data_IF_628291500453
#
_entry.id   IF_628291500453
#
_cell.length_a   1.000
_cell.length_b   1.000
_cell.length_c   1.000
_cell.angle_alpha   90.00
_cell.angle_beta   90.00
_cell.angle_gamma   90.00
#
_symmetry.space_group_name_H-M   'P 1'
#
loop_
_entity.id
_entity.type
_entity.pdbx_description
1 polymer ?
#
# COMPACT_ATOMS: atom_id res chain seq x y z
N UNK A 1 15.62 13.23 23.46
CA UNK A 1 16.14 14.48 22.57
C UNK A 1 15.70 14.29 21.22
N UNK A 2 16.70 13.19 20.51
CA UNK A 2 16.62 13.27 19.42
C UNK A 2 15.29 12.64 18.14
N UNK A 3 14.58 11.78 19.47
CA UNK A 3 13.57 11.20 18.57
C UNK A 3 12.52 12.27 18.20
N UNK A 4 12.23 13.32 18.91
CA UNK A 4 11.13 14.39 18.53
C UNK A 4 11.99 15.66 17.17
N UNK A 5 13.01 15.73 17.74
CA UNK A 5 13.60 16.53 16.91
C UNK A 5 13.69 15.89 15.17
N UNK A 6 14.01 14.59 15.26
CA UNK A 6 13.93 14.01 14.04
C UNK A 6 12.45 13.61 13.50
N UNK A 7 12.09 13.23 14.53
CA UNK A 7 10.25 13.43 13.63
C UNK A 7 10.20 14.78 12.93
N UNK A 8 10.13 16.27 14.09
CA UNK A 8 9.65 17.10 12.70
C UNK A 8 10.67 17.39 11.90
N UNK A 9 11.95 17.27 11.90
CA UNK A 9 12.58 17.36 10.69
C UNK A 9 11.79 16.53 9.15
N UNK A 10 11.38 15.33 9.48
CA UNK A 10 11.12 14.21 9.06
C UNK A 10 9.45 15.02 8.72
N UNK A 11 8.27 15.48 9.14
CA UNK A 11 7.40 16.50 8.94
C UNK A 11 7.90 17.51 8.00
N UNK A 12 8.58 18.24 8.42
CA UNK A 12 9.21 19.96 7.29
C UNK A 12 9.55 18.96 5.69
N UNK A 13 10.16 17.86 6.19
CA UNK A 13 10.72 17.00 4.61
C UNK A 13 9.21 16.64 4.03
N UNK A 14 8.61 16.46 4.60
CA UNK A 14 7.53 15.90 4.10
C UNK A 14 6.44 16.86 3.59
N UNK A 15 6.17 18.25 4.42
CA UNK A 15 5.71 19.34 3.98
C UNK A 15 6.17 19.74 2.33
N UNK A 16 7.47 19.89 2.74
CA UNK A 16 8.35 20.02 1.32
C UNK A 16 8.74 18.82 -0.05
N UNK A 17 7.71 17.99 0.12
CA UNK A 17 7.53 17.20 -0.40
C UNK A 17 8.63 16.15 -0.97
N UNK A 18 9.54 15.86 -0.38
CA UNK A 18 11.12 15.07 -0.57
C UNK A 18 11.07 13.69 -0.39
N UNK A 19 9.98 13.40 0.18
CA UNK A 19 9.78 11.81 -0.21
C UNK A 19 8.56 11.29 1.08
N UNK A 20 8.52 9.90 0.60
CA UNK A 20 6.94 9.23 1.49
C UNK A 20 7.95 9.18 2.45
N UNK A 21 6.79 9.27 3.70
CA UNK A 21 7.03 8.62 5.16
C UNK A 21 7.97 7.65 5.04
N UNK A 22 8.06 6.33 4.81
CA UNK A 22 8.39 5.59 5.12
C UNK A 22 9.93 5.56 4.43
N UNK A 23 10.36 5.91 3.03
CA UNK A 23 11.77 6.30 2.26
C UNK A 23 12.33 7.19 3.87
N UNK A 24 11.54 8.28 4.31
CA UNK A 24 12.44 9.37 4.78
C UNK A 24 12.61 8.80 6.36
N UNK A 25 11.66 8.06 6.41
CA UNK A 25 11.96 7.92 8.14
C UNK A 25 13.08 6.09 7.96
N UNK A 26 13.36 5.51 6.94
CA UNK A 26 14.15 4.58 7.24
C UNK A 26 15.78 4.81 6.42
N UNK A 27 15.41 6.34 5.53
CA UNK A 27 16.92 6.68 5.41
C UNK A 27 17.32 7.97 6.45
N UNK A 28 16.05 7.61 7.37
CA UNK A 28 16.80 9.01 8.65
C UNK A 28 17.83 8.51 9.34
N UNK A 29 18.68 7.03 9.74
CA UNK A 29 19.60 6.50 10.01
C UNK A 29 19.69 6.19 11.85
N UNK A 30 17.71 6.42 12.43
CA UNK A 30 17.62 6.85 13.77
C UNK A 30 17.73 4.75 14.13
N UNK A 31 18.04 4.65 15.76
CA UNK A 31 18.22 4.01 16.03
C UNK A 31 17.20 2.89 16.28
N UNK A 32 16.16 3.78 16.68
CA UNK A 32 14.45 3.45 16.82
C UNK A 32 13.56 3.78 15.59
N UNK A 33 14.00 2.82 14.41
CA UNK A 33 12.75 3.27 13.43
C UNK A 33 11.60 2.84 13.60
N UNK A 34 11.00 2.00 14.44
CA UNK A 34 9.66 1.24 14.17
C UNK A 34 8.99 2.53 15.77
N UNK A 35 9.61 3.19 16.30
CA UNK A 35 9.12 3.84 17.12
C UNK A 35 9.17 5.69 16.60
N UNK A 36 9.83 5.80 15.97
CA UNK A 36 9.88 7.12 15.30
C UNK A 36 8.99 6.99 14.01
N UNK A 37 9.04 5.87 12.95
CA UNK A 37 8.03 5.79 12.36
C UNK A 37 6.59 6.27 12.74
N UNK A 38 5.91 5.73 13.93
CA UNK A 38 4.69 5.31 14.58
C UNK A 38 4.82 6.87 14.75
N UNK A 39 5.66 7.61 15.70
CA UNK A 39 5.65 8.56 16.07
C UNK A 39 5.25 9.81 15.04
N UNK A 40 6.20 9.63 13.71
CA UNK A 40 5.31 10.32 12.67
C UNK A 40 4.27 10.48 12.06
N UNK A 41 3.88 9.05 11.80
CA UNK A 41 2.49 8.49 11.27
C UNK A 41 1.58 9.21 12.02
N UNK A 42 1.59 8.98 13.26
CA UNK A 42 0.47 9.28 14.43
C UNK A 42 0.66 10.93 14.31
N UNK A 43 1.42 11.72 14.58
CA UNK A 43 1.70 13.13 14.36
C UNK A 43 0.52 13.76 12.92
N UNK A 44 1.55 13.08 11.89
CA UNK A 44 0.85 13.13 10.97
C UNK A 44 -0.70 13.20 11.37
N UNK A 45 -1.05 12.14 11.28
CA UNK A 45 -2.81 12.07 11.37
C UNK A 45 -3.51 13.16 12.05
N UNK A 46 -2.76 13.42 13.03
CA UNK A 46 -3.72 14.59 14.02
C UNK A 46 -3.57 15.96 13.58
N UNK A 47 -2.37 15.97 12.13
CA UNK A 47 -1.99 17.46 11.91
C UNK A 47 -3.02 18.69 11.91
N UNK A 48 -4.40 18.31 11.57
CA UNK A 48 -5.41 19.60 11.30
C UNK A 48 -5.66 19.62 12.40
N UNK A 49 -5.95 19.00 13.64
CA UNK A 49 -6.54 19.01 14.94
C UNK A 49 -5.44 19.51 15.95
N UNK A 50 -4.02 18.84 15.72
CA UNK A 50 -3.01 19.83 16.51
C UNK A 50 -2.78 21.25 16.17
N UNK A 51 -2.63 21.37 14.62
CA UNK A 51 -2.70 22.85 14.14
C UNK A 51 -3.45 23.88 14.87
N UNK A 52 -5.18 23.56 14.75
CA UNK A 52 -5.84 23.98 15.36
C UNK A 52 -6.02 24.37 16.84
N UNK A 53 -5.25 23.31 17.77
CA UNK A 53 -5.13 23.89 18.94
C UNK A 53 -3.90 24.43 19.35
N UNK A 54 -2.60 24.17 18.56
CA UNK A 54 -1.34 25.40 18.61
C UNK A 54 -1.83 26.77 18.30
N UNK A 55 -2.90 26.91 17.62
CA UNK A 55 -2.92 27.98 16.72
C UNK A 55 -4.25 29.48 17.96
N UNK A 56 -5.20 28.58 18.55
CA UNK A 56 -5.84 28.57 19.52
C UNK A 56 -5.49 28.93 20.68
N UNK A 57 -4.31 28.27 21.50
CA UNK A 57 -3.37 28.42 22.18
C UNK A 57 -2.08 29.62 22.42
N UNK A 58 -2.37 30.10 21.12
CA UNK A 58 -0.97 31.21 20.32
C UNK A 58 0.27 30.34 20.89
N UNK A 59 0.51 29.62 20.87
CA UNK A 59 1.98 28.65 21.67
C UNK A 59 3.06 28.70 20.78
N UNK A 60 2.84 28.98 19.55
CA UNK A 60 3.99 29.63 19.05
C UNK A 60 4.35 31.01 19.14
N UNK A 61 3.19 31.95 19.52
CA UNK A 61 3.51 33.41 19.51
C UNK A 61 4.65 33.42 20.95
N UNK A 62 3.61 32.66 21.65
CA UNK A 62 4.13 32.69 23.11
C UNK A 62 5.71 31.75 23.72
N UNK A 63 6.37 30.85 22.47
CA UNK A 63 7.35 30.46 22.97
C UNK A 63 8.17 30.44 21.22
N UNK A 64 9.07 31.69 21.18
CA UNK A 64 9.71 32.35 19.52
C UNK A 64 10.58 31.18 19.47
N UNK A 65 10.88 30.35 20.09
CA UNK A 65 12.42 29.23 19.90
C UNK A 65 11.46 27.96 18.98
N UNK A 66 10.27 27.47 19.40
CA UNK A 66 9.68 26.36 19.20
C UNK A 66 9.03 26.86 17.42
N UNK A 67 9.42 25.85 16.93
CA UNK A 67 9.22 25.52 15.42
C UNK A 67 7.90 24.77 15.26
N UNK A 68 7.14 25.10 14.36
CA UNK A 68 5.49 24.29 14.13
C UNK A 68 5.63 22.65 13.77
N UNK A 69 6.79 22.27 13.65
CA UNK A 69 6.95 20.75 13.62
C UNK A 69 7.16 20.16 14.72
N UNK A 70 7.97 20.67 15.80
CA UNK A 70 8.40 20.42 17.01
C UNK A 70 7.36 20.60 17.90
N UNK A 71 6.50 21.51 17.68
CA UNK A 71 5.45 21.69 18.55
C UNK A 71 4.52 20.61 18.59
N UNK A 72 3.80 20.31 16.95
CA UNK A 72 3.54 19.05 16.44
C UNK A 72 3.84 17.83 17.05
N UNK A 73 4.86 17.75 16.97
CA UNK A 73 5.33 16.22 17.91
C UNK A 73 5.43 15.99 19.15
N UNK A 74 5.54 17.52 20.25
CA UNK A 74 5.22 17.48 21.27
C UNK A 74 3.82 17.47 21.89
N UNK A 75 3.35 18.39 21.36
CA UNK A 75 2.05 18.35 21.89
C UNK A 75 1.11 17.05 21.03
N UNK A 76 1.05 16.61 19.85
CA UNK A 76 0.74 14.84 19.97
C UNK A 76 0.88 14.27 21.03
N UNK A 77 2.44 14.42 21.92
CA UNK A 77 2.71 12.74 22.02
C UNK A 77 2.12 13.29 23.71
N UNK A 78 1.90 14.53 23.83
CA UNK A 78 1.23 15.19 25.20
C UNK A 78 -0.21 14.96 25.29
N UNK A 79 -1.11 14.59 24.05
CA UNK A 79 -2.37 14.94 24.18
C UNK A 79 -3.11 13.74 23.77
N UNK A 80 -2.01 12.98 23.25
CA UNK A 80 -2.83 11.76 22.13
C UNK A 80 -1.77 10.50 22.27
N UNK A 81 -0.69 10.71 22.44
CA UNK A 81 0.31 9.95 22.88
C UNK A 81 0.49 9.22 24.39
N UNK A 82 1.16 8.68 24.89
CA UNK A 82 1.53 7.59 26.20
C UNK A 82 2.50 8.49 26.61
N UNK A 83 2.00 10.16 26.78
CA UNK A 83 3.13 10.82 27.66
C UNK A 83 4.52 11.26 27.19
N UNK A 84 5.02 12.25 27.33
CA UNK A 84 6.22 12.80 26.75
C UNK A 84 7.42 11.91 27.48
N UNK A 85 7.61 11.36 26.34
CA UNK A 85 9.60 10.69 26.69
C UNK A 85 10.46 11.28 26.14
N UNK A 86 10.82 12.86 25.90
CA UNK A 86 11.37 13.69 25.65
C UNK A 86 11.76 13.94 26.83
N UNK A 87 13.16 14.19 27.37
CA UNK A 87 13.36 14.71 28.58
C UNK A 87 14.69 16.07 28.20
N UNK A 88 14.54 17.26 29.26
CA UNK A 88 15.19 18.58 28.67
C UNK A 88 14.64 19.38 28.83
N UNK A 89 14.74 20.52 28.03
CA UNK A 89 14.17 21.98 27.80
C UNK A 89 12.60 21.44 27.59
N UNK A 90 12.75 21.32 26.53
CA UNK A 90 11.47 20.92 25.36
C UNK A 90 10.35 20.43 26.22
N UNK A 91 10.44 19.78 27.42
CA UNK A 91 9.30 18.99 28.39
C UNK A 91 9.07 19.93 29.07
N UNK A 92 9.95 20.73 29.37
CA UNK A 92 9.86 21.83 30.82
C UNK A 92 9.04 22.66 29.89
N UNK A 93 9.53 23.02 28.86
CA UNK A 93 8.19 24.56 27.93
C UNK A 93 6.95 23.08 27.51
N UNK A 94 6.51 22.20 27.22
CA UNK A 94 5.52 22.25 26.81
C UNK A 94 4.44 21.96 27.89
N UNK A 95 5.32 21.29 29.26
CA UNK A 95 4.65 20.84 30.21
C UNK A 95 4.12 22.30 31.17
N UNK A 96 4.32 23.49 30.99
CA UNK A 96 4.21 25.12 31.40
C UNK A 96 3.00 25.37 30.67
N UNK A 97 2.56 24.90 29.29
CA UNK A 97 1.28 25.07 28.90
C UNK A 97 0.49 23.70 28.63
N UNK A 98 0.98 22.80 29.73
CA UNK A 98 0.03 21.46 29.69
C UNK A 98 -1.78 21.77 29.92
N UNK A 99 -2.06 22.41 31.14
CA UNK A 99 -3.39 23.30 31.44
C UNK A 99 -4.00 24.06 30.23
N UNK A 100 -3.29 24.59 29.45
CA UNK A 100 -4.37 25.47 28.47
C UNK A 100 -4.04 24.50 26.98
N UNK A 101 -3.21 23.52 27.00
CA UNK A 101 -3.34 22.71 25.77
C UNK A 101 -4.63 21.58 26.14
N UNK A 102 -4.62 20.92 27.27
CA UNK A 102 -5.86 20.28 27.55
C UNK A 102 -7.28 20.61 27.72
N UNK A 103 -7.47 22.39 27.90
CA UNK A 103 -8.77 22.94 27.77
C UNK A 103 -8.90 23.25 26.54
N UNK A 104 -7.86 24.10 25.72
CA UNK A 104 -8.05 23.76 24.49
C UNK A 104 -8.32 22.57 23.70
N UNK A 105 -8.40 21.69 23.42
CA UNK A 105 -8.68 19.75 23.42
C UNK A 105 -10.02 19.83 23.70
N UNK A 106 -10.39 20.20 25.06
CA UNK A 106 -11.87 19.62 25.42
C UNK A 106 -12.78 20.91 25.14
N UNK A 107 -12.00 21.81 24.71
CA UNK A 107 -13.28 23.12 24.05
C UNK A 107 -13.45 22.54 22.83
N UNK A 108 -12.78 22.07 21.92
CA UNK A 108 -12.19 21.22 20.63
C UNK A 108 -13.33 20.06 20.58
N UNK A 109 -13.59 19.44 21.28
CA UNK A 109 -14.37 17.97 21.53
C UNK A 109 -15.40 18.17 21.72
N UNK A 110 -15.97 19.52 22.96
CA UNK A 110 -17.47 19.66 22.71
C UNK A 110 -18.09 20.64 21.63
N UNK A 111 -17.22 21.34 20.77
CA UNK A 111 -17.36 22.36 19.60
C UNK A 111 -17.78 21.11 18.45
N UNK A 112 -16.64 20.21 18.24
CA UNK A 112 -17.14 18.95 16.99
C UNK A 112 -18.18 17.75 17.98
N UNK A 113 -18.69 17.80 19.06
CA UNK A 113 -20.04 17.20 19.81
C UNK A 113 -18.88 15.38 19.74
N UNK A 114 -17.75 15.72 19.92
CA UNK A 114 -17.26 14.08 19.97
C UNK A 114 -16.91 13.81 21.53
N UNK A 115 -16.74 12.83 21.80
CA UNK A 115 -16.13 11.99 23.47
C UNK A 115 -14.68 11.58 23.40
N UNK A 116 -14.85 10.94 21.89
CA UNK A 116 -13.43 10.35 21.95
C UNK A 116 -11.93 11.32 21.30
N UNK A 117 -10.82 10.88 21.50
CA UNK A 117 -10.22 11.66 21.00
C UNK A 117 -9.95 11.48 19.55
N UNK A 118 -10.14 10.11 18.98
CA UNK A 118 -10.10 9.49 17.56
C UNK A 118 -11.10 10.02 16.53
N UNK A 119 -12.20 10.35 17.22
CA UNK A 119 -13.63 11.05 17.21
C UNK A 119 -13.09 12.80 15.96
N UNK A 120 -11.95 13.05 16.54
CA UNK A 120 -11.68 14.72 15.90
C UNK A 120 -11.24 14.66 14.75
N UNK A 121 -10.54 13.52 14.10
CA UNK A 121 -10.59 13.19 12.88
C UNK A 121 -11.20 13.43 11.62
N UNK A 122 -12.59 12.80 12.18
CA UNK A 122 -13.86 12.55 10.79
C UNK A 122 -14.13 14.25 10.56
N UNK A 123 -13.38 14.31 9.29
CA UNK A 123 -14.18 15.65 8.27
C UNK A 123 -14.61 14.73 7.13
N UNK A 124 -15.89 15.00 7.14
CA UNK A 124 -16.61 15.09 5.98
C UNK A 124 -16.46 14.28 4.99
N UNK A 125 -15.25 13.08 4.65
CA UNK A 125 -14.79 12.32 3.15
C UNK A 125 -15.15 10.67 4.13
N UNK A 126 -15.38 10.73 5.79
CA UNK A 126 -15.07 9.30 6.03
C UNK A 126 -16.36 9.20 6.63
N UNK A 127 -17.50 8.70 5.81
CA UNK A 127 -18.80 7.91 5.81
C UNK A 127 -18.55 6.20 5.79
N UNK A 128 -17.57 5.85 5.87
CA UNK A 128 -16.89 4.08 6.41
C UNK A 128 -16.92 4.51 7.93
N UNK A 129 -17.81 4.20 9.00
CA UNK A 129 -17.60 4.08 10.55
C UNK A 129 -17.18 2.70 10.47
N UNK A 130 -15.76 2.17 11.06
CA UNK A 130 -15.09 1.29 11.83
C UNK A 130 -14.82 0.14 10.95
N UNK A 131 -14.82 0.36 9.37
CA UNK A 131 -14.44 -1.35 8.77
C UNK A 131 -12.93 -0.96 8.51
N UNK A 132 -12.44 -1.80 9.74
CA UNK A 132 -10.82 -2.36 9.32
C UNK A 132 -10.96 -3.41 8.51
N UNK A 133 -10.19 -3.20 7.24
CA UNK A 133 -10.19 -4.16 6.25
C UNK A 133 -9.70 -5.50 6.65
N UNK A 134 -9.99 -6.82 6.32
CA UNK A 134 -9.33 -7.78 6.87
C UNK A 134 -8.01 -8.05 5.88
N UNK A 135 -7.29 -8.86 7.24
CA UNK A 135 -5.91 -9.10 6.71
C UNK A 135 -5.57 -10.93 5.72
N UNK A 136 -5.40 -9.94 4.61
CA UNK A 136 -5.51 -11.17 3.09
C UNK A 136 -4.38 -11.97 3.64
N UNK A 137 -4.19 -12.73 3.05
CA UNK A 137 -3.07 -13.29 2.87
C UNK A 137 -3.08 -14.79 1.96
N UNK A 138 -2.25 -14.83 0.89
CA UNK A 138 -1.85 -15.28 -0.47
C UNK A 138 -1.08 -16.82 -0.09
N UNK A 139 -1.68 -17.68 -0.40
CA UNK A 139 -1.10 -19.38 -0.09
C UNK A 139 0.05 -18.89 -1.53
N UNK A 140 1.27 -19.46 -1.44
CA UNK A 140 2.18 -19.60 -2.05
C UNK A 140 2.10 -21.48 -2.82
N UNK A 141 1.47 -21.19 -3.69
CA UNK A 141 1.40 -22.09 -4.57
C UNK A 141 2.27 -23.44 -4.72
N UNK A 142 3.68 -22.29 -5.27
CA UNK A 142 4.79 -23.10 -5.09
C UNK A 142 5.47 -23.83 -4.43
N UNK A 143 5.39 -23.73 -2.93
CA UNK A 143 5.83 -24.38 -2.02
C UNK A 143 4.98 -25.15 -1.14
N UNK A 144 3.40 -24.88 -1.15
CA UNK A 144 2.49 -25.96 -0.22
C UNK A 144 1.49 -25.51 -1.00
N UNK A 145 0.58 -26.53 -0.37
CA UNK A 145 -1.16 -26.64 -0.49
C UNK A 145 -1.88 -25.40 0.55
N UNK A 146 -3.05 -25.14 -0.27
CA UNK A 146 -4.20 -24.57 0.83
C UNK A 146 -4.15 -25.28 1.94
N UNK A 147 -4.59 -26.56 1.82
CA UNK A 147 -4.74 -27.48 2.87
C UNK A 147 -4.00 -27.93 3.51
N UNK A 148 -2.73 -27.44 3.26
CA UNK A 148 -1.01 -27.80 4.44
C UNK A 148 -1.37 -26.49 5.07
N UNK A 149 -1.55 -25.18 5.07
CA UNK A 149 -1.38 -24.13 5.25
C UNK A 149 -2.55 -23.88 6.26
N UNK A 150 -3.17 -24.07 6.02
CA UNK A 150 -5.12 -24.43 6.99
C UNK A 150 -4.47 -25.35 8.33
N UNK A 151 -4.20 -26.36 7.73
CA UNK A 151 -3.86 -27.03 8.61
C UNK A 151 -2.65 -26.68 9.63
N UNK A 152 -1.62 -25.89 9.24
CA UNK A 152 -0.43 -25.50 10.07
C UNK A 152 -1.60 -24.15 10.91
N UNK A 153 -2.29 -23.43 10.43
CA UNK A 153 -2.83 -22.53 11.49
C UNK A 153 -3.75 -23.14 12.45
N UNK A 154 -4.29 -24.39 11.89
CA UNK A 154 -5.22 -25.20 13.07
C UNK A 154 -4.32 -25.57 14.04
N UNK A 155 -2.96 -26.42 13.93
CA UNK A 155 -2.46 -26.85 14.75
C UNK A 155 -1.60 -25.83 15.85
N UNK A 156 -2.17 -24.01 15.36
CA UNK A 156 -1.66 -23.09 16.49
C UNK A 156 -2.89 -22.61 16.76
N UNK A 157 -4.16 -23.41 17.21
CA UNK A 157 -4.94 -22.93 17.82
C UNK A 157 -5.65 -21.86 16.81
N UNK A 158 -5.58 -22.14 15.36
CA UNK A 158 -6.77 -21.07 14.72
C UNK A 158 -7.73 -21.97 14.16
N UNK A 159 -8.81 -21.39 14.20
CA UNK A 159 -10.29 -22.01 13.83
C UNK A 159 -10.36 -21.19 12.69
N UNK A 160 -10.42 -22.45 11.56
CA UNK A 160 -10.86 -22.03 9.75
C UNK A 160 -12.43 -22.24 10.06
N UNK A 161 -12.79 -21.18 9.15
CA UNK A 161 -14.48 -21.38 8.87
C UNK A 161 -14.76 -21.54 7.95
N UNK A 162 -13.72 -22.13 6.84
CA UNK A 162 -14.78 -22.42 5.68
C UNK A 162 -14.15 -21.47 4.75
N UNK A 163 -15.07 -21.87 3.71
CA UNK A 163 -14.91 -21.07 2.13
C UNK A 163 -15.95 -19.79 2.43
N UNK A 164 -15.62 -18.19 2.57
CA UNK A 164 -16.85 -17.24 2.23
C UNK A 164 -17.57 -17.22 1.33
N UNK A 165 -18.93 -17.60 1.51
CA UNK A 165 -19.82 -17.11 0.78
C UNK A 165 -20.61 -15.98 0.82
N UNK A 166 -20.07 -14.65 1.08
CA UNK A 166 -20.57 -13.52 0.74
C UNK A 166 -19.87 -12.71 1.84
N UNK A 167 -19.18 -11.15 1.54
CA UNK A 167 -18.68 -10.10 1.70
C UNK A 167 -18.75 -9.81 3.85
N UNK A 168 -20.16 -10.27 3.70
CA UNK A 168 -20.36 -10.36 5.04
C UNK A 168 -19.36 -11.37 6.34
N UNK A 169 -19.28 -12.24 5.46
CA UNK A 169 -18.35 -13.32 6.81
C UNK A 169 -16.90 -12.89 7.17
N UNK A 170 -16.61 -11.92 6.08
CA UNK A 170 -15.02 -11.59 6.68
C UNK A 170 -14.95 -10.10 7.13
N UNK A 171 -16.47 -9.41 7.36
CA UNK A 171 -16.57 -8.02 8.47
C UNK A 171 -16.36 -8.78 10.09
N UNK A 172 -16.65 -10.16 10.28
CA UNK A 172 -16.77 -10.16 11.70
C UNK A 172 -15.76 -11.69 12.69
N UNK A 173 -14.45 -11.68 11.39
CA UNK A 173 -13.88 -13.06 12.17
C UNK A 173 -13.35 -12.20 13.24
N UNK A 174 -12.91 -13.40 14.16
CA UNK A 174 -12.67 -13.16 15.39
C UNK A 174 -10.83 -13.21 15.74
N UNK A 175 -9.86 -12.80 16.17
CA UNK A 175 -8.58 -12.99 16.25
C UNK A 175 -7.80 -14.57 15.79
N UNK A 176 -8.58 -15.39 16.21
CA UNK A 176 -8.03 -16.69 16.60
C UNK A 176 -8.90 -17.38 15.28
N UNK A 177 -10.01 -16.58 14.44
CA UNK A 177 -10.52 -17.26 13.34
C UNK A 177 -10.01 -16.92 11.78
N UNK A 178 -9.62 -17.51 10.58
CA UNK A 178 -9.91 -17.00 9.49
C UNK A 178 -10.39 -18.12 8.67
N UNK A 179 -10.45 -17.46 7.40
CA UNK A 179 -11.12 -18.00 6.37
C UNK A 179 -10.90 -17.86 4.75
N UNK A 180 -11.67 -18.82 4.04
CA UNK A 180 -10.82 -18.57 2.79
C UNK A 180 -11.80 -17.76 2.05
N UNK A 181 -11.36 -16.80 1.14
CA UNK A 181 -12.32 -15.87 0.38
C UNK A 181 -12.68 -16.15 -1.17
N UNK A 182 -13.84 -15.56 -0.97
CA UNK A 182 -15.36 -15.47 -1.92
C UNK A 182 -14.58 -16.33 -3.63
N UNK A 183 -14.15 -15.59 -3.98
CA UNK A 183 -13.39 -15.12 -4.97
C UNK A 183 -12.08 -15.88 -5.65
N UNK A 184 -11.20 -16.42 -4.33
CA UNK A 184 -9.76 -16.80 -4.76
C UNK A 184 -9.89 -18.19 -3.83
N UNK A 185 -9.08 -18.89 -4.61
CA UNK A 185 -9.05 -19.95 -3.52
C UNK A 185 -7.75 -20.50 -2.95
N UNK A 186 -6.69 -19.53 -3.21
CA UNK A 186 -5.25 -19.35 -2.58
C UNK A 186 -5.39 -18.66 -1.55
N UNK A 187 -6.18 -17.32 -1.43
CA UNK A 187 -6.53 -16.40 -0.60
C UNK A 187 -7.21 -16.98 0.99
N UNK A 188 -6.65 -16.51 1.57
CA UNK A 188 -6.87 -16.49 3.09
C UNK A 188 -7.30 -15.43 3.78
N UNK A 189 -8.15 -14.72 4.49
CA UNK A 189 -8.40 -13.77 4.83
C UNK A 189 -8.64 -13.79 6.30
N UNK A 190 -7.48 -12.84 7.37
CA UNK A 190 -7.59 -13.11 9.01
C UNK A 190 -8.18 -11.95 9.33
N UNK A 191 -8.50 -11.98 10.59
CA UNK A 191 -8.94 -10.48 11.19
C UNK A 191 -7.65 -9.41 11.15
N UNK A 192 -7.78 -7.88 11.09
CA UNK A 192 -7.60 -7.51 10.60
C UNK A 192 -5.86 -6.39 11.01
N UNK A 193 -6.16 -7.10 12.45
CA UNK A 193 -5.06 -6.47 13.99
C UNK A 193 -4.20 -7.96 14.03
N UNK A 194 -3.75 -8.94 13.04
CA UNK A 194 -3.02 -9.99 13.06
C UNK A 194 -1.62 -9.47 12.39
N UNK A 195 -0.78 -9.70 12.82
CA UNK A 195 0.33 -9.40 11.99
C UNK A 195 1.11 -11.03 11.87
N UNK A 196 1.57 -11.12 10.69
CA UNK A 196 1.99 -12.88 10.70
C UNK A 196 3.76 -12.05 9.73
N UNK A 197 4.37 -10.83 9.77
CA UNK A 197 5.65 -10.76 9.39
C UNK A 197 6.69 -11.32 9.50
N UNK A 198 6.33 -11.78 11.18
CA UNK A 198 7.55 -12.66 11.59
C UNK A 198 6.80 -14.25 11.83
N UNK A 199 5.97 -14.84 11.15
CA UNK A 199 5.49 -15.61 11.13
C UNK A 199 5.83 -16.83 10.30
N UNK A 200 6.19 -17.97 10.72
CA UNK A 200 7.27 -18.84 10.14
C UNK A 200 7.09 -19.11 8.67
N UNK A 201 5.65 -19.72 8.27
CA UNK A 201 4.82 -19.63 7.28
C UNK A 201 5.41 -18.11 5.73
N UNK A 202 5.31 -17.28 6.75
CA UNK A 202 6.14 -15.85 5.61
C UNK A 202 7.53 -16.02 5.58
N UNK A 203 8.19 -16.20 6.84
CA UNK A 203 9.41 -15.56 6.49
C UNK A 203 10.17 -16.89 5.31
N UNK A 204 9.56 -18.17 5.54
CA UNK A 204 9.89 -19.28 4.96
C UNK A 204 9.14 -19.24 3.23
N UNK A 205 8.18 -18.06 3.25
CA UNK A 205 7.54 -18.21 1.93
C UNK A 205 6.40 -18.77 1.60
N UNK A 206 5.92 -19.97 2.43
CA UNK A 206 4.80 -20.36 2.16
C UNK A 206 3.20 -19.70 2.37
N UNK A 207 3.23 -18.11 2.79
CA UNK A 207 2.37 -17.35 2.77
C UNK A 207 3.11 -15.97 1.99
N UNK A 208 2.17 -15.29 1.49
CA UNK A 208 2.77 -13.85 0.96
C UNK A 208 1.68 -12.60 1.78
N UNK A 209 1.52 -11.82 2.17
CA UNK A 209 0.64 -10.61 2.16
C UNK A 209 0.57 -9.55 1.21
N UNK A 210 -0.80 -9.94 0.67
CA UNK A 210 -1.08 -9.13 -0.50
C UNK A 210 -2.90 -8.99 -0.46
N UNK A 211 -2.85 -7.66 -0.51
CA UNK A 211 -4.31 -7.43 -0.83
C UNK A 211 -5.21 -7.91 -1.78
N UNK A 212 -6.07 -8.44 -1.24
CA UNK A 212 -7.78 -9.14 -2.38
C UNK A 212 -7.33 -8.44 -3.80
N UNK A 213 -7.41 -7.44 -3.89
CA UNK A 213 -7.59 -6.50 -5.24
C UNK A 213 -5.90 -6.59 -6.06
N UNK A 214 -5.28 -6.92 -5.39
CA UNK A 214 -3.81 -6.82 -5.81
C UNK A 214 -3.56 -7.86 -6.53
N UNK A 215 -4.17 -9.31 -6.23
CA UNK A 215 -4.38 -11.09 -6.65
C UNK A 215 -4.79 -10.95 -7.71
N UNK A 216 -5.89 -10.11 -7.92
CA UNK A 216 -7.05 -9.95 -9.45
C UNK A 216 -6.30 -10.38 -10.74
N UNK A 217 -5.10 -9.31 -10.87
CA UNK A 217 -4.61 -8.81 -12.40
C UNK A 217 -4.05 -10.42 -12.91
N UNK A 218 -3.05 -11.23 -11.87
CA UNK A 218 -2.65 -12.61 -12.27
C UNK A 218 -3.28 -13.35 -12.28
N UNK A 219 -3.95 -13.71 -10.83
CA UNK A 219 -5.22 -14.76 -12.04
C UNK A 219 -6.32 -14.11 -12.67
N UNK A 220 -6.54 -13.20 -13.36
CA UNK A 220 -7.38 -12.72 -14.67
C UNK A 220 -6.99 -13.04 -16.01
N UNK A 221 -5.47 -12.92 -15.52
CA UNK A 221 -4.15 -12.98 -16.59
C UNK A 221 -4.18 -14.25 -17.08
N UNK A 222 -4.12 -15.43 -16.21
CA UNK A 222 -4.34 -16.47 -15.74
C UNK A 222 -3.70 -17.64 -17.03
N UNK A 223 -2.29 -17.13 -17.33
CA UNK A 223 -1.13 -17.76 -18.55
C UNK A 223 -1.32 -19.17 -18.33
N UNK A 224 -1.59 -19.67 -19.20
CA UNK A 224 -0.90 -21.16 -19.12
C UNK A 224 0.34 -21.69 -18.62
N UNK A 225 0.53 -22.86 -18.25
CA UNK A 225 1.95 -23.44 -17.68
C UNK A 225 2.97 -23.56 -19.07
N UNK A 226 4.04 -22.90 -18.69
CA UNK A 226 5.06 -23.31 -20.10
C UNK A 226 4.80 -22.04 -20.92
N UNK A 227 3.59 -20.93 -20.88
CA UNK A 227 4.05 -19.46 -21.58
C UNK A 227 5.06 -18.59 -20.94
N UNK A 228 5.09 -17.94 -22.36
CA UNK A 228 5.97 -16.65 -22.01
C UNK A 228 5.47 -15.36 -21.68
N UNK A 229 5.54 -14.49 -20.26
CA UNK A 229 4.75 -13.47 -20.08
C UNK A 229 5.63 -12.46 -19.45
N UNK A 230 4.89 -11.04 -19.58
CA UNK A 230 5.58 -9.99 -19.47
C UNK A 230 4.77 -9.56 -17.96
N UNK A 231 5.74 -8.56 -16.85
CA UNK A 231 5.37 -8.18 -16.11
C UNK A 231 5.98 -6.65 -16.08
N UNK A 232 5.17 -5.86 -16.59
CA UNK A 232 5.55 -4.52 -17.30
C UNK A 232 6.14 -3.57 -15.96
N UNK A 233 5.46 -3.93 -15.13
CA UNK A 233 5.83 -2.68 -13.82
C UNK A 233 6.04 -3.32 -12.73
N UNK A 234 6.84 -3.97 -12.39
CA UNK A 234 6.62 -6.01 -11.66
C UNK A 234 6.62 -5.54 -10.21
N UNK A 235 8.04 -4.55 -9.73
CA UNK A 235 8.40 -4.12 -8.37
C UNK A 235 6.87 -3.94 -7.01
N UNK A 236 7.15 -4.28 -6.48
CA UNK A 236 7.95 -5.30 -5.16
C UNK A 236 7.71 -6.56 -5.83
N UNK A 237 6.77 -7.39 -6.77
CA UNK A 237 7.17 -8.52 -7.14
C UNK A 237 6.03 -9.48 -6.28
N UNK A 238 4.81 -8.58 -6.06
CA UNK A 238 3.74 -9.27 -5.53
C UNK A 238 2.60 -9.91 -6.65
N UNK A 239 2.72 -9.61 -7.14
CA UNK A 239 2.00 -10.21 -8.98
C UNK A 239 2.80 -10.99 -9.91
N UNK A 240 4.25 -10.44 -9.91
CA UNK A 240 5.66 -11.35 -10.22
C UNK A 240 5.50 -13.10 -9.93
N UNK A 241 5.18 -12.98 -8.29
CA UNK A 241 5.59 -14.09 -7.70
C UNK A 241 4.32 -14.99 -7.74
N UNK A 242 3.05 -13.90 -7.93
CA UNK A 242 1.87 -14.91 -8.74
C UNK A 242 1.52 -14.95 -9.64
N UNK A 243 2.06 -14.48 -10.84
CA UNK A 243 2.11 -15.06 -12.27
C UNK A 243 3.00 -16.52 -11.69
N UNK A 244 4.29 -16.51 -11.58
CA UNK A 244 5.25 -17.49 -11.01
C UNK A 244 4.37 -18.50 -10.61
N UNK A 245 3.33 -18.21 -9.54
CA UNK A 245 2.77 -19.81 -9.06
C UNK A 245 1.59 -20.65 -10.09
N UNK A 246 1.09 -19.65 -10.55
CA UNK A 246 -0.12 -19.91 -11.80
C UNK A 246 1.06 -20.54 -13.07
N UNK A 247 2.13 -20.38 -12.96
CA UNK A 247 3.12 -20.77 -14.34
C UNK A 247 3.71 -22.22 -13.49
N UNK A 248 3.01 -22.51 -12.41
CA UNK A 248 3.75 -23.61 -12.20
C UNK A 248 5.52 -23.57 -12.14
N UNK A 249 6.08 -22.04 -11.92
CA UNK A 249 7.46 -21.97 -12.25
C UNK A 249 8.32 -22.50 -13.62
N UNK A 250 7.52 -22.63 -14.47
CA UNK A 250 7.49 -23.29 -15.67
C UNK A 250 7.44 -22.30 -16.89
N UNK A 251 7.92 -22.42 -18.00
CA UNK A 251 7.72 -20.95 -18.70
C UNK A 251 8.98 -19.90 -18.64
N UNK A 252 8.62 -18.53 -19.23
CA UNK A 252 9.78 -17.14 -18.97
C UNK A 252 8.69 -16.13 -18.62
N UNK A 253 9.11 -15.48 -17.04
CA UNK A 253 8.20 -14.29 -16.98
C UNK A 253 9.19 -13.02 -16.96
N UNK A 254 9.31 -12.22 -18.14
CA UNK A 254 10.41 -10.89 -17.90
C UNK A 254 9.64 -9.90 -17.20
N UNK A 255 10.28 -9.52 -16.20
CA UNK A 255 9.96 -8.15 -15.44
C UNK A 255 10.57 -7.11 -15.47
N UNK A 256 9.76 -6.36 -15.23
CA UNK A 256 10.35 -4.44 -15.87
C UNK A 256 9.99 -4.07 -14.65
N UNK A 257 10.82 -2.82 -14.04
CA UNK A 257 11.20 -1.77 -12.92
C UNK A 257 11.83 -1.21 -13.07
N UNK A 258 11.88 0.40 -13.18
CA UNK A 258 12.75 1.27 -13.06
C UNK A 258 13.95 1.25 -12.26
N UNK A 259 13.08 1.08 -10.87
CA UNK A 259 13.21 1.42 -8.95
C UNK A 259 14.34 0.74 -8.70
N UNK A 260 15.25 0.47 -8.62
CA UNK A 260 16.92 -0.20 -7.93
C UNK A 260 16.55 -1.00 -7.07
N UNK A 261 15.79 -0.54 -5.88
CA UNK A 261 15.55 -0.67 -4.58
C UNK A 261 14.19 -1.30 -4.71
N UNK A 262 13.35 -1.08 -5.39
CA UNK A 262 12.03 -2.02 -5.31
C UNK A 262 12.28 -3.23 -6.08
N UNK A 263 13.22 -3.07 -7.07
CA UNK A 263 13.94 -4.54 -7.49
C UNK A 263 14.48 -5.00 -6.58
N UNK A 264 15.96 -4.75 -6.05
CA UNK A 264 16.50 -5.38 -4.75
C UNK A 264 14.79 -6.06 -3.32
N UNK A 265 13.93 -5.30 -3.39
CA UNK A 265 13.29 -5.86 -2.28
C UNK A 265 12.42 -7.18 -3.41
N UNK A 266 11.69 -6.33 -4.77
CA UNK A 266 11.42 -8.12 -5.61
C UNK A 266 12.30 -9.22 -5.96
N UNK A 267 13.85 -9.06 -5.77
CA UNK A 267 14.43 -10.31 -5.73
C UNK A 267 14.65 -11.19 -4.41
N UNK A 268 14.35 -9.91 -2.95
CA UNK A 268 14.37 -11.11 -2.17
C UNK A 268 12.51 -11.84 -1.99
N UNK A 269 12.46 -10.97 -2.38
CA UNK A 269 10.69 -11.75 -1.69
C UNK A 269 10.56 -12.90 -3.14
N UNK A 270 10.75 -13.29 -4.19
CA UNK A 270 10.87 -13.81 -5.27
C UNK A 270 12.19 -15.05 -5.03
N UNK A 271 13.38 -14.80 -4.17
CA UNK A 271 14.26 -16.05 -3.86
C UNK A 271 13.46 -16.45 -2.53
N UNK A 272 12.65 -15.48 -1.75
CA UNK A 272 12.09 -16.14 -0.60
C UNK A 272 10.68 -17.46 -0.80
N UNK A 273 10.50 -16.75 -2.20
CA UNK A 273 8.78 -17.61 -2.38
C UNK A 273 9.36 -18.99 -3.77
N UNK A 274 10.88 -18.85 -3.49
CA UNK A 274 11.04 -20.09 -4.95
C UNK A 274 10.74 -19.57 -6.19
N UNK A 275 10.89 -18.53 -6.45
CA UNK A 275 10.10 -18.56 -8.35
C UNK A 275 11.75 -18.87 -8.64
N UNK A 276 11.69 -19.32 -9.85
CA UNK A 276 12.76 -19.51 -10.53
C UNK A 276 12.40 -19.45 -12.00
N UNK A 277 11.51 -18.97 -12.44
CA UNK A 277 11.40 -19.33 -13.86
C UNK A 277 11.16 -17.32 -14.77
N UNK A 278 11.76 -16.15 -13.45
CA UNK A 278 12.12 -15.43 -13.63
C UNK A 278 13.43 -14.14 -14.50
N UNK A 279 13.35 -13.62 -15.02
CA UNK A 279 14.06 -12.24 -15.59
C UNK A 279 13.87 -11.09 -15.41
N UNK A 280 14.57 -11.03 -14.50
CA UNK A 280 14.67 -9.14 -14.05
C UNK A 280 15.39 -8.32 -14.69
N UNK A 281 14.96 -6.97 -15.27
CA UNK A 281 15.45 -6.01 -16.00
C UNK A 281 15.41 -4.76 -15.27
N UNK A 282 15.85 -4.14 -14.63
CA UNK A 282 16.07 -2.53 -14.23
C UNK A 282 16.08 -1.99 -15.95
N UNK A 283 14.68 -1.66 -16.45
CA UNK A 283 15.00 -0.86 -17.80
C UNK A 283 13.27 -0.13 -17.93
N UNK A 284 12.84 0.75 -18.39
CA UNK A 284 11.59 1.66 -18.85
C UNK A 284 11.26 0.37 -19.82
N UNK A 285 9.82 -0.34 -19.78
CA UNK A 285 8.89 -1.13 -20.28
C UNK A 285 8.60 -0.19 -21.82
N UNK A 286 9.02 0.98 -21.70
CA UNK A 286 8.42 1.87 -23.29
C UNK A 286 9.74 1.97 -24.14
N UNK A 287 10.60 0.94 -23.49
CA UNK A 287 11.64 1.43 -24.08
C UNK A 287 12.59 -0.57 -24.32
N UNK A 288 11.59 -1.36 -24.36
CA UNK A 288 11.54 -2.35 -24.21
C UNK A 288 11.09 -2.79 -25.98
N UNK A 289 11.85 -3.16 -26.87
CA UNK A 289 11.29 -3.47 -28.11
C UNK A 289 10.62 -4.55 -28.21
N UNK A 290 9.62 -4.88 -28.86
CA UNK A 290 8.51 -5.80 -29.11
C UNK A 290 9.18 -6.50 -30.27
N UNK A 291 10.09 -5.94 -31.20
CA UNK A 291 10.23 -7.13 -32.19
C UNK A 291 11.49 -7.55 -31.68
N UNK A 292 11.99 -7.65 -30.26
CA UNK A 292 12.95 -8.06 -30.13
C UNK A 292 13.09 -10.06 -30.25
N UNK A 293 13.49 -10.34 -30.43
CA UNK A 293 13.49 -12.34 -30.85
C UNK A 293 13.23 -12.86 -29.28
N UNK A 294 14.18 -12.25 -28.21
CA UNK A 294 13.78 -12.87 -26.58
C UNK A 294 12.03 -12.65 -26.56
N UNK A 295 11.44 -11.68 -26.97
CA UNK A 295 10.20 -11.50 -26.37
C UNK A 295 8.89 -11.95 -27.46
N UNK A 296 9.53 -12.76 -28.57
CA UNK A 296 8.67 -13.34 -29.57
C UNK A 296 7.53 -14.26 -29.45
N UNK A 297 7.59 -14.66 -28.04
CA UNK A 297 7.16 -15.96 -27.62
C UNK A 297 5.83 -15.40 -26.60
N UNK A 298 5.64 -14.29 -26.25
CA UNK A 298 5.05 -13.34 -25.38
C UNK A 298 3.65 -13.60 -25.78
N UNK A 299 2.90 -14.01 -25.15
CA UNK A 299 1.21 -13.88 -25.02
C UNK A 299 0.52 -13.25 -24.40
N UNK A 300 0.92 -13.09 -23.10
CA UNK A 300 0.78 -12.48 -22.30
C UNK A 300 1.09 -11.34 -21.55
N UNK A 301 0.57 -10.16 -20.81
CA UNK A 301 1.39 -9.13 -20.32
C UNK A 301 0.27 -8.91 -19.25
N UNK A 302 0.99 -8.61 -17.74
CA UNK A 302 0.50 -7.54 -17.00
C UNK A 302 1.03 -6.50 -16.83
N UNK A 303 0.23 -5.56 -16.78
CA UNK A 303 0.54 -3.84 -16.56
C UNK A 303 -0.34 -3.52 -15.47
N UNK A 304 0.74 -3.04 -14.63
CA UNK A 304 0.24 -2.54 -13.29
C UNK A 304 0.96 -1.12 -13.02
N UNK A 305 0.92 0.08 -13.53
CA UNK A 305 1.48 0.62 -13.88
C UNK A 305 1.63 1.39 -12.82
N UNK A 306 2.32 2.75 -12.90
CA UNK A 306 2.16 4.15 -11.55
C UNK A 306 1.05 4.67 -11.71
N UNK A 307 0.40 4.66 -10.31
CA UNK A 307 -0.87 5.10 -10.52
C UNK A 307 -0.87 6.08 -9.54
N UNK A 308 -2.19 7.35 -9.18
CA UNK A 308 -2.82 7.91 -8.02
C UNK A 308 -2.05 7.29 -6.70
N UNK A 309 -3.01 6.26 -6.49
CA UNK A 309 -2.82 5.30 -5.20
C UNK A 309 -3.72 5.30 -4.69
N UNK A 310 -5.23 5.99 -4.99
CA UNK A 310 -5.95 6.84 -4.51
C UNK A 310 -6.77 5.57 -3.49
N UNK A 311 -7.17 4.20 -4.27
CA UNK A 311 -7.50 3.36 -4.14
C UNK A 311 -7.27 2.81 -2.66
N UNK A 312 -6.11 3.30 -2.35
CA UNK A 312 -5.27 2.11 -0.75
C UNK A 312 -5.84 2.62 0.31
N UNK A 313 -7.12 1.69 1.12
CA UNK A 313 -7.99 2.62 2.09
C UNK A 313 -6.81 2.25 3.27
N UNK A 314 -5.97 1.20 3.15
CA UNK A 314 -5.01 0.54 4.69
C UNK A 314 -3.66 1.42 4.74
N UNK A 315 -2.92 2.10 3.98
CA UNK A 315 -2.39 2.93 4.35
C UNK A 315 -2.29 3.92 4.98
N UNK A 316 -2.09 4.90 6.41
CA UNK A 316 -1.11 5.99 6.59
C UNK A 316 -0.68 7.00 5.56
N UNK A 317 -0.10 6.35 4.49
CA UNK A 317 -0.38 7.65 3.06
C UNK A 317 -1.41 8.25 3.15
N UNK A 318 -2.68 7.75 3.29
CA UNK A 318 -3.65 8.98 3.01
C UNK A 318 -3.56 10.25 4.04
N UNK A 319 -2.68 10.11 4.86
CA UNK A 319 -2.31 11.35 5.78
C UNK A 319 -1.06 12.12 5.40
N UNK A 320 -0.40 11.34 4.06
CA UNK A 320 0.64 12.55 3.60
C UNK A 320 0.36 12.66 2.03
N UNK A 321 -1.00 12.27 1.52
CA UNK A 321 -1.77 12.32 0.68
C UNK A 321 -2.94 13.57 0.64
N UNK A 322 -2.80 14.23 2.18
CA UNK A 322 -3.37 15.69 2.15
C UNK A 322 -3.46 16.45 0.42
N UNK A 323 -4.67 16.31 0.02
CA UNK A 323 -5.26 16.82 -0.79
C UNK A 323 -4.50 17.64 -1.98
N UNK A 324 -2.74 17.24 -2.64
CA UNK A 324 -2.02 18.09 -2.83
C UNK A 324 -1.54 17.15 -3.56
N UNK A 325 -1.29 15.58 -3.59
CA UNK A 325 -0.73 14.50 -4.27
C UNK A 325 -1.59 14.48 -5.71
N UNK A 326 -3.19 14.44 -5.92
CA UNK A 326 -4.37 14.59 -6.70
C UNK A 326 -4.06 15.89 -7.34
N UNK A 327 -3.11 16.73 -7.78
CA UNK A 327 -3.35 17.57 -8.91
C UNK A 327 -3.92 17.61 -9.81
N UNK A 328 -4.68 17.72 -10.88
CA UNK A 328 -5.27 17.57 -11.81
C UNK A 328 -4.16 17.13 -12.57
N UNK A 329 -3.16 18.26 -12.80
CA UNK A 329 -2.20 17.91 -13.66
C UNK A 329 -1.03 16.65 -13.60
N UNK A 330 -0.97 16.32 -12.04
CA UNK A 330 -0.15 14.64 -12.19
C UNK A 330 -1.35 14.13 -12.45
N UNK A 331 -2.86 13.65 -12.42
CA UNK A 331 -3.57 12.64 -12.68
C UNK A 331 -3.49 12.48 -13.97
N UNK A 332 -3.74 13.56 -14.72
CA UNK A 332 -3.16 13.32 -16.27
C UNK A 332 -2.12 13.49 -17.03
N UNK A 333 -0.83 13.83 -16.25
CA UNK A 333 0.30 12.90 -16.35
C UNK A 333 0.43 11.24 -16.61
N UNK A 334 0.02 10.67 -14.99
CA UNK A 334 -0.41 9.31 -15.11
C UNK A 334 -1.07 8.36 -15.80
N UNK A 335 -2.22 8.92 -16.00
CA UNK A 335 -3.02 8.57 -17.75
C UNK A 335 -2.57 8.87 -18.67
N UNK A 336 -1.63 9.57 -19.50
CA UNK A 336 -1.07 10.04 -20.87
C UNK A 336 0.01 8.65 -20.59
N UNK A 337 0.67 8.31 -19.45
CA UNK A 337 1.51 7.26 -19.16
C UNK A 337 1.21 6.03 -19.25
N UNK A 338 -0.26 6.12 -18.66
CA UNK A 338 -0.91 4.73 -18.23
C UNK A 338 -1.12 4.03 -19.94
N UNK A 339 -2.02 5.10 -20.74
CA UNK A 339 -2.14 5.21 -22.29
C UNK A 339 -1.22 4.65 -23.06
N UNK A 340 -0.01 5.11 -23.03
CA UNK A 340 1.19 4.85 -23.68
C UNK A 340 1.87 3.38 -23.11
N UNK A 341 2.02 2.81 -22.02
CA UNK A 341 2.20 1.93 -21.56
C UNK A 341 1.41 0.50 -22.01
N UNK A 342 0.24 0.96 -22.29
CA UNK A 342 -0.86 -0.14 -22.60
C UNK A 342 -0.83 -0.05 -24.04
N UNK A 343 -0.81 0.93 -25.07
CA UNK A 343 -0.27 1.18 -26.39
C UNK A 343 0.92 0.31 -26.37
N UNK A 344 2.14 0.32 -26.24
CA UNK A 344 3.12 -0.42 -26.39
C UNK A 344 2.90 -1.88 -25.24
N UNK A 345 2.27 -2.12 -24.55
CA UNK A 345 2.09 -3.72 -24.34
C UNK A 345 1.42 -4.39 -25.41
N UNK A 346 0.66 -3.53 -25.72
CA UNK A 346 -0.18 -4.25 -27.09
C UNK A 346 0.32 -3.99 -28.40
N UNK A 347 2.01 -3.24 -28.49
CA UNK A 347 2.47 -3.45 -29.98
C UNK A 347 3.18 -5.19 -29.84
N UNK A 348 3.26 -5.93 -28.86
CA UNK A 348 3.83 -7.23 -29.12
C UNK A 348 3.21 -8.25 -29.73
N UNK A 349 3.76 -8.70 -30.95
CA UNK A 349 2.90 -9.25 -32.39
C UNK A 349 2.42 -10.99 -31.44
N UNK A 350 2.77 -11.39 -30.65
CA UNK A 350 1.88 -12.31 -30.54
C UNK A 350 1.11 -12.31 -28.87
N UNK A 351 0.86 -10.74 -28.75
CA UNK A 351 0.08 -10.60 -27.47
C UNK A 351 -1.42 -11.06 -28.15
N UNK A 352 -1.64 -11.95 -27.10
CA UNK A 352 -3.09 -12.12 -26.92
C UNK A 352 -3.94 -11.76 -25.72
N UNK A 353 -3.55 -11.41 -24.47
CA UNK A 353 -3.86 -10.84 -23.52
C UNK A 353 -3.45 -10.21 -22.62
N UNK A 354 -3.89 -8.76 -22.31
CA UNK A 354 -3.36 -7.78 -21.49
C UNK A 354 -3.96 -7.91 -20.55
N UNK A 355 -3.43 -7.76 -18.82
CA UNK A 355 -4.25 -7.35 -17.98
C UNK A 355 -3.55 -6.30 -17.39
N UNK A 356 -4.80 -4.53 -17.81
CA UNK A 356 -4.26 -3.20 -17.32
C UNK A 356 -5.00 -3.49 -15.75
N UNK A 357 -4.26 -2.61 -15.04
CA UNK A 357 -4.86 -2.72 -13.09
C UNK A 357 -4.02 -1.48 -12.78
N UNK A 358 -4.51 -0.66 -11.92
CA UNK A 358 -4.44 0.25 -11.07
C UNK A 358 -5.12 -0.19 -9.44
N UNK A 359 -4.45 0.55 -8.73
CA UNK A 359 -4.67 1.47 -7.24
C UNK A 359 -5.49 2.92 -7.22
N UNK A 360 -5.95 3.00 -8.00
CA UNK A 360 -6.91 4.39 -8.93
C UNK A 360 -8.29 4.17 -8.41
N UNK A 361 -9.12 5.11 -8.07
CA UNK A 361 -10.43 5.21 -7.88
C UNK A 361 -10.70 6.24 -9.14
N UNK A 362 -9.64 6.79 -9.84
CA UNK A 362 -10.21 8.20 -10.74
C UNK A 362 -10.77 7.22 -11.94
N UNK A 363 -11.91 7.85 -12.55
CA UNK A 363 -11.81 7.22 -13.82
C UNK A 363 -10.92 7.67 -15.09
N UNK A 364 -10.06 8.66 -14.44
CA UNK A 364 -9.27 9.08 -15.70
C UNK A 364 -8.16 8.07 -15.47
N UNK A 365 -7.64 7.29 -14.91
CA UNK A 365 -6.71 6.29 -15.04
C UNK A 365 -7.11 4.98 -15.30
N UNK A 366 -8.65 4.73 -15.15
CA UNK A 366 -9.05 3.68 -15.36
C UNK A 366 -9.88 3.40 -16.71
N UNK A 367 -11.15 3.86 -16.60
CA UNK A 367 -12.35 3.38 -17.51
C UNK A 367 -11.89 4.19 -19.24
N UNK A 368 -11.20 5.86 -18.83
CA UNK A 368 -11.00 6.28 -19.94
C UNK A 368 -9.61 6.21 -20.58
N UNK A 369 -9.08 5.73 -19.63
CA UNK A 369 -7.52 5.37 -20.39
C UNK A 369 -7.85 3.85 -21.39
N UNK A 370 -9.09 2.80 -21.10
CA UNK A 370 -9.45 1.52 -21.52
C UNK A 370 -10.58 2.15 -23.03
N UNK A 371 -10.85 3.31 -22.83
CA UNK A 371 -11.87 3.73 -23.57
C UNK A 371 -11.29 4.36 -24.92
N UNK A 372 -9.75 5.11 -24.21
CA UNK A 372 -8.98 5.84 -25.72
C UNK A 372 -8.39 4.67 -25.90
N UNK A 373 -7.56 3.43 -25.09
CA UNK A 373 -7.40 2.63 -26.52
C UNK A 373 -8.14 1.57 -27.41
N UNK A 374 -8.93 1.30 -26.98
CA UNK A 374 -10.81 0.61 -27.62
C UNK A 374 -10.65 1.71 -28.70
N UNK A 375 -10.71 2.68 -28.70
CA UNK A 375 -10.86 4.00 -30.10
C UNK A 375 -9.39 3.51 -30.51
N UNK A 376 -8.55 4.04 -30.41
CA UNK A 376 -7.32 3.69 -31.36
C UNK A 376 -6.98 2.18 -31.88
N UNK A 377 -7.58 1.13 -31.09
CA UNK A 377 -6.91 -0.33 -32.11
C UNK A 377 -8.56 -1.11 -32.80
N UNK A 378 -9.27 -0.29 -32.66
CA UNK A 378 -10.57 -0.84 -32.45
C UNK A 378 -11.01 -1.81 -32.52
N UNK A 379 -11.40 -2.93 -33.85
CA UNK A 379 -11.94 -4.52 -34.02
C UNK A 379 -10.94 -5.17 -33.40
N UNK A 380 -9.38 -5.12 -33.20
CA UNK A 380 -8.27 -5.92 -33.19
C UNK A 380 -8.21 -6.15 -31.82
N UNK A 381 -8.69 -5.50 -30.98
CA UNK A 381 -9.05 -5.98 -29.56
C UNK A 381 -10.17 -5.86 -28.91
N UNK A 382 -10.81 -6.42 -27.69
CA UNK A 382 -11.88 -6.53 -26.77
C UNK A 382 -11.61 -6.31 -25.53
N UNK A 383 -12.64 -4.98 -25.02
CA UNK A 383 -12.34 -5.18 -23.25
C UNK A 383 -13.10 -6.45 -22.64
N UNK A 384 -12.75 -7.44 -21.98
CA UNK A 384 -13.42 -9.00 -21.37
C UNK A 384 -13.91 -8.05 -20.48
N UNK A 385 -14.96 -8.28 -19.90
CA UNK A 385 -15.44 -7.99 -18.40
C UNK A 385 -16.36 -9.03 -18.19
N UNK A 386 -15.27 -10.23 -17.00
CA UNK A 386 -16.10 -11.44 -16.78
C UNK A 386 -15.40 -12.90 -17.52
N UNK A 387 -15.63 -13.60 -17.42
CA UNK A 387 -15.33 -14.43 -18.06
C UNK A 387 -15.04 -14.67 -19.44
N UNK A 388 -14.05 -14.49 -20.14
CA UNK A 388 -13.40 -14.77 -21.53
C UNK A 388 -12.68 -15.91 -20.89
#
# INVERSE_FOLDING_TARGET
MALYVKAAAILGQLEGKRGSVKTLVYNSGHKNIKQLFALVCETLKYTPVLEEIINTTDLLKKEKKLQINVAKVLVYDLLFGKGLKCGGSWKALIMKHRSQLKSALARLKVKRKVSCNEDLLETKASSTAGCQLPRYVRVNLLKNTVEDVIDYFKREDYTYLGQATSVADLKHLGRKQFIGDLHLPELLVFHPKIDLHEHFLYTAGHIILQDKASCLPAHLLNPPTGSHVIDACAAPGNKTSHLAAILCNKGKLFAFDLDTKRLSTMGTLLLRAGVTCHELANQDFLLVDPSNPKYQNVKYILLDPSCSGSGIVNRLNQLTDDETSSSRPRLLALASFQCKALNHALSFPGVERVIYSTCSIHREENEDVVEEILQQHGNRIRCCIGDC
#
